data_IF_666133441700
#
_entry.id   IF_666133441700
#
_cell.length_a   1.000
_cell.length_b   1.000
_cell.length_c   1.000
_cell.angle_alpha   90.00
_cell.angle_beta   90.00
_cell.angle_gamma   90.00
#
_symmetry.space_group_name_H-M   'P 1'
#
loop_
_entity.id
_entity.type
_entity.pdbx_description
1 polymer ?
#
# COMPACT_ATOMS: atom_id res chain seq x y z
N UNK A 1 2.97 8.90 -54.45
CA UNK A 1 2.26 9.63 -53.18
C UNK A 1 3.15 9.42 -52.29
N UNK A 2 3.85 10.45 -51.67
CA UNK A 2 4.73 10.36 -50.29
C UNK A 2 3.43 10.28 -49.05
N UNK A 3 3.72 9.43 -48.49
CA UNK A 3 3.45 9.47 -47.04
C UNK A 3 4.25 10.67 -46.07
N UNK A 4 3.73 11.40 -45.40
CA UNK A 4 4.79 11.97 -44.36
C UNK A 4 4.47 11.49 -43.32
N UNK A 5 5.68 10.88 -42.89
CA UNK A 5 5.41 10.07 -41.44
C UNK A 5 5.96 11.12 -40.16
N UNK A 6 5.04 11.58 -39.34
CA UNK A 6 4.82 12.93 -38.52
C UNK A 6 5.81 12.13 -37.10
N UNK A 7 7.14 12.38 -37.60
CA UNK A 7 8.02 11.58 -36.11
C UNK A 7 7.81 12.80 -35.15
N UNK A 8 7.56 12.49 -33.67
CA UNK A 8 7.28 12.96 -32.80
C UNK A 8 8.00 11.93 -31.59
N UNK A 9 9.00 12.60 -30.17
CA UNK A 9 8.64 12.63 -28.84
C UNK A 9 7.25 11.89 -28.32
N UNK A 10 7.52 11.21 -27.21
CA UNK A 10 6.52 10.16 -26.31
C UNK A 10 5.58 11.20 -26.03
N UNK A 11 4.09 11.34 -25.91
CA UNK A 11 2.90 11.94 -25.54
C UNK A 11 2.22 11.30 -24.71
N UNK A 12 0.56 11.86 -24.20
CA UNK A 12 -0.02 10.98 -23.57
C UNK A 12 0.59 9.85 -23.12
N UNK A 13 1.42 10.37 -21.82
CA UNK A 13 2.04 8.83 -21.13
C UNK A 13 1.25 8.69 -20.25
N UNK A 14 0.03 7.52 -19.84
CA UNK A 14 -0.37 7.31 -18.90
C UNK A 14 -0.05 5.77 -18.26
N UNK A 15 -0.42 5.57 -16.77
CA UNK A 15 -0.42 4.08 -16.25
C UNK A 15 -1.96 4.04 -16.08
N UNK A 16 -2.70 2.81 -15.82
CA UNK A 16 -3.61 2.04 -15.49
C UNK A 16 -3.37 0.96 -14.41
N UNK A 17 -3.96 0.37 -13.87
CA UNK A 17 -4.18 -0.31 -12.71
C UNK A 17 -4.80 -1.24 -12.98
N UNK A 18 -5.25 -2.74 -13.12
CA UNK A 18 -6.30 -3.88 -13.11
C UNK A 18 -5.62 -4.89 -11.95
N UNK A 19 -6.63 -5.08 -11.43
CA UNK A 19 -8.23 -5.00 -11.41
C UNK A 19 -8.19 -3.02 -10.60
N UNK A 20 -9.05 -2.73 -11.07
CA UNK A 20 -9.88 -1.32 -10.48
C UNK A 20 -10.40 -2.11 -9.17
N UNK A 21 -9.71 -0.93 -8.13
CA UNK A 21 -10.51 -1.22 -6.82
C UNK A 21 -9.85 -1.41 -5.64
N UNK A 22 -10.28 -2.06 -4.90
CA UNK A 22 -9.00 -2.85 -3.38
C UNK A 22 -8.61 -4.38 -3.71
N UNK A 23 -7.40 -4.35 -3.62
CA UNK A 23 -6.42 -5.08 -4.40
C UNK A 23 -5.88 -5.99 -3.14
N UNK A 24 -5.99 -7.28 -3.02
CA UNK A 24 -5.94 -7.76 -2.09
C UNK A 24 -4.35 -8.85 -1.96
N UNK A 25 -3.56 -8.71 -0.84
CA UNK A 25 -2.44 -9.93 -0.80
C UNK A 25 -2.47 -11.45 -1.63
N UNK A 26 -2.23 -11.48 -2.84
CA UNK A 26 -2.06 -13.00 -3.89
C UNK A 26 -3.07 -12.78 -4.74
N UNK A 27 -3.32 -11.67 -4.82
CA UNK A 27 -4.04 -11.47 -6.17
C UNK A 27 -3.24 -10.93 -7.42
N UNK A 28 -3.46 -11.28 -8.29
CA UNK A 28 -2.79 -10.95 -9.83
C UNK A 28 -3.45 -9.51 -10.21
N UNK A 29 -1.94 -8.52 -10.25
CA UNK A 29 -2.16 -7.59 -10.46
C UNK A 29 -1.28 -6.93 -12.24
N UNK A 30 -1.85 -6.15 -12.99
CA UNK A 30 -0.96 -5.53 -14.04
C UNK A 30 -1.23 -3.57 -14.29
N UNK A 31 -0.67 -3.73 -14.36
CA UNK A 31 0.18 -2.14 -14.89
C UNK A 31 0.45 -2.32 -16.44
N UNK A 32 -0.44 -1.36 -17.18
CA UNK A 32 -0.53 -1.07 -18.17
C UNK A 32 0.03 0.30 -18.31
N UNK A 33 1.04 0.69 -18.98
CA UNK A 33 1.26 2.16 -19.81
C UNK A 33 1.23 2.34 -20.94
N UNK A 34 0.50 2.91 -21.73
CA UNK A 34 0.11 3.90 -22.86
C UNK A 34 0.94 4.88 -23.18
N UNK A 35 1.51 5.06 -24.48
CA UNK A 35 2.05 6.21 -25.05
C UNK A 35 1.98 6.57 -26.36
N UNK A 36 1.46 7.95 -26.93
CA UNK A 36 1.74 8.22 -28.32
C UNK A 36 3.20 8.73 -28.85
N UNK A 37 3.98 8.15 -29.82
CA UNK A 37 4.92 8.50 -30.04
C UNK A 37 5.39 7.45 -31.49
N UNK A 38 6.01 8.33 -32.11
CA UNK A 38 6.61 8.13 -33.76
C UNK A 38 7.96 7.95 -33.40
N UNK A 39 8.93 7.64 -33.59
CA UNK A 39 8.78 5.55 -33.71
C UNK A 39 8.58 5.12 -32.18
N UNK A 40 7.70 4.23 -32.03
CA UNK A 40 7.32 3.32 -31.39
C UNK A 40 8.33 3.98 -29.99
N UNK A 41 8.38 3.98 -28.85
CA UNK A 41 9.15 4.01 -27.46
C UNK A 41 9.45 2.68 -26.74
N UNK A 42 10.83 2.56 -26.32
CA UNK A 42 10.83 1.72 -25.51
C UNK A 42 10.21 2.11 -24.20
N UNK A 43 9.44 1.66 -23.08
CA UNK A 43 8.85 1.59 -21.83
C UNK A 43 9.70 0.96 -20.64
N UNK A 44 9.58 1.90 -19.68
CA UNK A 44 10.28 0.93 -18.32
C UNK A 44 9.47 1.36 -17.15
N UNK A 45 9.68 0.47 -16.27
CA UNK A 45 8.76 0.86 -15.20
C UNK A 45 9.56 1.12 -14.12
N UNK A 46 9.01 1.91 -13.28
CA UNK A 46 9.68 2.01 -12.09
C UNK A 46 8.71 2.43 -10.32
N UNK A 47 9.41 1.46 -9.30
CA UNK A 47 8.78 2.17 -8.52
C UNK A 47 9.81 2.62 -7.52
N UNK A 48 9.01 3.91 -7.33
CA UNK A 48 10.14 4.70 -5.80
C UNK A 48 11.11 5.21 -6.08
N UNK A 49 11.19 5.14 -7.89
CA UNK A 49 12.53 5.82 -8.35
C UNK A 49 13.35 4.27 -8.91
N UNK A 50 13.34 3.36 -8.18
CA UNK A 50 13.81 1.91 -8.98
C UNK A 50 12.97 0.96 -9.87
N UNK A 51 13.86 1.09 -11.19
CA UNK A 51 13.44 0.41 -12.22
C UNK A 51 13.17 -1.23 -11.67
N UNK A 52 11.72 -1.65 -11.79
CA UNK A 52 10.82 -3.02 -11.88
C UNK A 52 10.67 -3.63 -12.85
N UNK A 53 10.66 -2.83 -14.08
CA UNK A 53 10.20 -3.62 -15.14
C UNK A 53 10.31 -3.06 -16.88
N UNK A 54 10.02 -3.59 -17.45
CA UNK A 54 9.92 -2.92 -19.05
C UNK A 54 8.62 -3.45 -19.99
N UNK A 55 8.52 -2.83 -20.94
CA UNK A 55 7.59 -3.03 -21.57
C UNK A 55 6.15 -2.25 -21.56
N UNK A 56 5.10 -2.57 -22.35
CA UNK A 56 3.57 -1.61 -21.98
C UNK A 56 3.12 -2.41 -20.67
N UNK A 57 3.26 -3.18 -20.52
CA UNK A 57 2.70 -4.23 -19.49
C UNK A 57 3.78 -4.38 -18.81
N UNK A 58 3.10 -4.58 -17.16
CA UNK A 58 4.03 -5.00 -16.01
C UNK A 58 2.93 -5.85 -15.22
N UNK A 59 3.17 -7.42 -15.12
CA UNK A 59 1.87 -8.09 -14.07
C UNK A 59 2.96 -8.54 -12.74
N UNK A 60 2.21 -8.28 -11.98
CA UNK A 60 2.44 -9.24 -10.73
C UNK A 60 1.73 -10.33 -10.22
N UNK A 61 1.94 -11.43 -10.59
CA UNK A 61 1.31 -12.85 -9.57
C UNK A 61 1.82 -12.53 -8.33
N UNK A 62 0.68 -12.89 -7.61
CA UNK A 62 0.69 -13.39 -6.02
C UNK A 62 1.12 -12.17 -5.25
N UNK A 63 0.70 -10.72 -5.68
CA UNK A 63 0.87 -9.49 -4.77
C UNK A 63 0.78 -9.66 -3.75
N UNK A 64 2.23 -9.21 -2.68
CA UNK A 64 2.35 -8.57 -1.55
C UNK A 64 2.68 -7.39 -0.88
N UNK A 65 2.31 -7.15 0.61
CA UNK A 65 2.48 -5.56 1.16
C UNK A 65 3.89 -5.14 0.50
N UNK A 66 5.11 -5.79 0.23
CA UNK A 66 5.89 -5.03 -0.42
C UNK A 66 6.12 -4.22 -1.60
N UNK A 67 4.95 -4.89 -2.56
CA UNK A 67 4.87 -4.09 -3.73
C UNK A 67 3.73 -2.88 -4.13
N UNK A 68 3.34 -2.59 -2.56
CA UNK A 68 2.36 -1.46 -2.12
C UNK A 68 3.20 0.01 -2.92
N UNK A 69 3.21 0.84 -3.10
CA UNK A 69 3.87 2.03 -3.63
C UNK A 69 4.05 3.43 -5.05
N UNK A 70 4.50 3.97 -5.01
CA UNK A 70 4.27 4.80 -6.20
C UNK A 70 5.14 4.13 -7.47
N UNK A 71 3.90 4.23 -8.82
CA UNK A 71 4.45 3.24 -9.61
C UNK A 71 4.38 4.14 -11.03
N UNK A 72 5.44 5.16 -11.17
CA UNK A 72 5.06 5.89 -12.88
C UNK A 72 6.26 4.82 -14.12
N UNK A 73 5.50 5.02 -15.50
CA UNK A 73 6.40 4.38 -16.83
C UNK A 73 7.06 5.73 -17.09
N UNK A 74 8.43 5.15 -17.68
CA UNK A 74 8.82 6.08 -18.73
C UNK A 74 8.72 5.45 -19.90
N UNK A 75 8.09 6.21 -20.80
CA UNK A 75 8.62 6.06 -22.82
C UNK A 75 9.50 6.92 -23.29
N UNK A 76 10.27 6.47 -23.82
CA UNK A 76 12.08 6.81 -24.45
C UNK A 76 11.82 6.76 -25.97
N UNK A 77 11.83 7.15 -27.02
CA UNK A 77 12.28 6.82 -28.30
C UNK A 77 13.75 8.25 -28.64
N UNK A 78 13.96 7.99 -30.01
CA UNK A 78 15.11 8.51 -30.77
C UNK A 78 14.87 10.63 -30.07
N UNK A 79 14.11 10.38 -30.70
CA UNK A 79 13.51 11.93 -30.34
C UNK A 79 13.35 12.76 -28.66
N UNK A 80 12.95 11.93 -27.45
CA UNK A 80 12.47 12.27 -25.96
C UNK A 80 12.51 11.31 -25.63
N UNK A 81 12.21 11.18 -24.20
CA UNK A 81 11.60 10.56 -23.05
C UNK A 81 10.32 11.69 -22.59
N UNK A 82 9.16 10.28 -21.90
CA UNK A 82 8.69 11.50 -20.81
C UNK A 82 8.32 10.23 -19.77
N UNK A 83 8.04 11.11 -18.46
CA UNK A 83 7.13 10.14 -17.90
C UNK A 83 5.63 10.22 -17.52
N UNK A 84 5.21 9.09 -17.14
CA UNK A 84 3.66 9.31 -17.02
C UNK A 84 3.45 9.85 -15.51
N UNK A 85 2.35 10.67 -15.39
CA UNK A 85 2.10 10.78 -13.75
C UNK A 85 2.45 9.30 -12.88
N UNK A 86 2.26 9.71 -11.81
CA UNK A 86 2.31 8.70 -10.45
C UNK A 86 0.86 8.09 -10.37
N UNK A 87 0.77 6.65 -10.28
CA UNK A 87 -0.06 5.67 -10.18
C UNK A 87 0.43 5.00 -8.59
N UNK A 88 -0.60 5.31 -7.87
CA UNK A 88 -0.67 4.52 -6.44
C UNK A 88 -1.22 3.05 -6.19
N UNK A 89 -0.10 2.60 -5.96
CA UNK A 89 -0.86 1.06 -5.75
C UNK A 89 -0.69 0.61 -4.20
N UNK A 90 -1.98 -0.08 -3.87
CA UNK A 90 -2.25 -0.11 -2.03
C UNK A 90 -3.13 -1.44 -2.00
N UNK A 91 -2.03 -2.11 -1.65
CA UNK A 91 -2.12 -3.64 -1.33
C UNK A 91 -2.70 -3.86 0.15
N UNK A 92 -4.04 -4.60 0.05
CA UNK A 92 -4.75 -4.54 1.82
C UNK A 92 -3.96 -5.83 1.97
N UNK A 93 -4.30 -6.46 3.27
CA UNK A 93 -3.70 -7.22 3.88
C UNK A 93 -3.94 -7.66 5.23
N UNK A 94 -4.48 -8.84 5.88
CA UNK A 94 -5.01 -9.24 7.05
C UNK A 94 -4.10 -8.83 8.12
N UNK A 95 -4.39 -8.26 9.35
CA UNK A 95 -3.86 -8.39 10.18
C UNK A 95 -2.89 -9.17 10.69
N UNK A 96 -1.23 -9.42 10.76
CA UNK A 96 -0.82 -10.43 11.18
C UNK A 96 0.66 -9.71 12.40
N UNK A 97 1.30 -10.24 12.68
CA UNK A 97 2.35 -10.04 14.08
C UNK A 97 1.61 -9.09 14.95
N UNK A 98 0.57 -9.49 15.77
CA UNK A 98 -0.19 -8.63 16.88
C UNK A 98 0.52 -8.94 18.10
N UNK A 99 1.04 -7.91 18.62
CA UNK A 99 2.32 -7.89 19.88
C UNK A 99 1.36 -7.11 20.84
N UNK A 100 1.13 -7.76 22.24
CA UNK A 100 0.63 -7.32 23.15
C UNK A 100 1.56 -6.84 24.13
N UNK A 101 1.82 -5.59 24.85
CA UNK A 101 2.63 -4.98 25.29
C UNK A 101 1.87 -4.30 26.98
N UNK A 102 2.72 -4.30 28.04
CA UNK A 102 2.33 -3.96 29.25
C UNK A 102 3.34 -2.87 29.76
N UNK A 103 2.78 -1.41 30.39
CA UNK A 103 4.12 -0.43 30.80
C UNK A 103 3.03 -0.51 32.09
N UNK A 104 3.84 -0.06 33.28
CA UNK A 104 5.24 -0.35 33.64
C UNK A 104 4.82 -1.94 33.42
N UNK A 105 6.42 -2.81 33.44
CA UNK A 105 6.42 -4.01 33.34
C UNK A 105 7.22 -4.50 34.78
N UNK A 106 7.33 -5.51 35.19
CA UNK A 106 7.66 -6.18 36.78
C UNK A 106 6.93 -6.29 37.64
N UNK A 107 7.33 -6.15 39.34
CA UNK A 107 6.48 -5.95 40.46
C UNK A 107 5.45 -5.03 40.15
N UNK A 108 4.10 -5.42 40.15
CA UNK A 108 2.98 -4.21 40.66
C UNK A 108 2.26 -4.52 41.33
N UNK A 109 2.31 -3.38 42.31
CA UNK A 109 1.79 -3.40 43.58
C UNK A 109 -0.21 -2.94 43.02
N UNK A 110 -0.70 -3.90 43.75
CA UNK A 110 -2.41 -3.59 44.09
C UNK A 110 -2.48 -1.83 44.51
N UNK A 111 -3.16 -1.61 43.25
CA UNK A 111 -3.35 -0.29 43.41
C UNK A 111 -2.80 0.36 42.55
N UNK A 112 -1.58 -0.13 41.79
CA UNK A 112 -1.20 0.85 40.66
C UNK A 112 -1.63 0.63 39.56
N UNK A 113 -1.75 1.34 38.47
CA UNK A 113 -2.38 0.69 37.16
C UNK A 113 -0.82 0.51 36.22
N UNK A 114 -1.84 -0.61 35.20
CA UNK A 114 -1.31 -0.68 34.29
C UNK A 114 -2.02 -0.18 32.94
N UNK A 115 -1.06 0.30 31.74
CA UNK A 115 -1.62 0.20 30.53
C UNK A 115 -1.42 -0.66 29.83
N UNK A 116 -2.00 -1.33 29.12
CA UNK A 116 -2.17 -2.64 27.55
C UNK A 116 -2.24 -1.76 26.58
N UNK A 117 -1.06 -2.18 25.51
CA UNK A 117 -1.22 -1.40 24.46
C UNK A 117 -0.70 -2.99 23.73
N UNK A 118 -1.55 -2.72 22.31
CA UNK A 118 -1.73 -4.08 21.39
C UNK A 118 -1.61 -2.93 20.01
N UNK A 119 -0.76 -4.06 19.06
CA UNK A 119 -0.16 -3.54 17.86
C UNK A 119 -0.36 -4.70 17.06
N UNK A 120 -0.85 -4.71 15.60
CA UNK A 120 -0.36 -5.67 14.90
C UNK A 120 -0.03 -4.64 13.07
N UNK A 121 0.85 -5.54 12.82
CA UNK A 121 0.93 -5.29 11.07
C UNK A 121 -0.42 -5.56 10.30
N UNK A 122 -1.27 -4.68 9.33
CA UNK A 122 -2.24 -4.65 9.06
C UNK A 122 -2.54 -3.36 7.78
N UNK A 123 -3.13 -3.18 6.53
CA UNK A 123 -3.40 -3.06 5.99
C UNK A 123 -4.90 -2.88 5.67
N UNK A 124 -6.17 -2.58 5.51
CA UNK A 124 -5.84 -1.23 6.71
C UNK A 124 -6.06 -1.40 8.19
N UNK A 125 -5.54 -0.19 8.75
CA UNK A 125 -5.57 -0.52 10.31
C UNK A 125 -6.90 -1.48 10.81
N UNK A 126 -6.26 -2.37 11.73
CA UNK A 126 -6.83 -3.42 12.15
C UNK A 126 -7.68 -2.37 13.14
N UNK A 127 -8.80 -3.50 13.50
CA UNK A 127 -9.84 -3.11 14.76
C UNK A 127 -9.32 -3.74 16.01
N UNK A 128 -8.85 -2.87 16.82
CA UNK A 128 -8.09 -3.65 18.08
C UNK A 128 -9.44 -3.99 19.20
N UNK A 129 -10.02 -5.08 19.53
CA UNK A 129 -10.53 -5.19 20.59
C UNK A 129 -10.00 -6.18 21.88
N UNK A 130 -9.78 -6.13 23.39
CA UNK A 130 -9.46 -6.22 24.17
C UNK A 130 -10.70 -7.11 25.23
N UNK A 131 -10.06 -8.07 26.05
CA UNK A 131 -10.73 -9.20 26.35
C UNK A 131 -10.44 -9.39 27.89
N UNK A 132 -10.83 -9.39 29.32
CA UNK A 132 -10.34 -9.84 30.14
C UNK A 132 -11.59 -10.94 30.48
N UNK A 133 -10.70 -12.38 30.16
CA UNK A 133 -11.60 -13.64 30.18
C UNK A 133 -12.22 -13.91 28.80
N UNK A 134 -13.44 -13.68 29.41
CA UNK A 134 -14.46 -13.97 28.22
C UNK A 134 -14.97 -12.54 28.19
N UNK A 135 -15.18 -11.27 28.92
CA UNK A 135 -16.14 -10.26 29.00
C UNK A 135 -14.98 -9.51 28.17
N UNK A 136 -15.51 -8.58 26.98
CA UNK A 136 -15.51 -7.46 26.39
C UNK A 136 -14.72 -6.13 27.00
N UNK A 137 -14.06 -5.40 27.34
CA UNK A 137 -13.50 -4.39 28.03
C UNK A 137 -14.22 -3.24 27.33
N UNK A 138 -14.71 -2.88 25.73
CA UNK A 138 -15.41 -2.21 25.04
C UNK A 138 -16.49 -1.84 25.55
N UNK A 139 -17.81 -3.10 25.83
CA UNK A 139 -18.79 -3.15 26.63
C UNK A 139 -18.62 -2.84 28.40
N UNK A 140 -18.13 -3.36 28.93
CA UNK A 140 -17.84 -2.88 30.07
C UNK A 140 -17.47 -1.30 30.64
N UNK A 141 -16.62 -0.36 30.00
CA UNK A 141 -16.66 0.68 29.93
C UNK A 141 -18.12 1.44 30.14
N UNK A 142 -19.31 1.32 30.20
CA UNK A 142 -20.50 1.59 29.91
C UNK A 142 -21.09 1.44 31.62
N UNK A 143 -20.66 0.83 32.50
CA UNK A 143 -20.95 0.44 34.11
C UNK A 143 -19.26 0.72 35.52
N UNK A 144 -18.25 0.55 34.91
CA UNK A 144 -17.67 0.87 36.13
C UNK A 144 -16.64 1.85 36.24
N UNK A 145 -16.58 2.82 37.03
CA UNK A 145 -16.32 3.79 37.63
C UNK A 145 -14.43 3.89 37.71
N UNK A 146 -14.12 4.39 37.35
CA UNK A 146 -12.36 4.11 37.25
C UNK A 146 -11.59 3.42 35.89
N UNK A 147 -11.56 4.52 34.90
CA UNK A 147 -10.48 4.03 33.88
C UNK A 147 -9.29 5.02 33.67
N UNK A 148 -8.28 4.14 33.61
CA UNK A 148 -6.69 5.28 33.40
C UNK A 148 -7.03 4.59 31.90
N UNK A 149 -6.58 5.84 30.77
CA UNK A 149 -5.99 5.85 29.63
C UNK A 149 -5.79 4.49 28.58
N UNK A 150 -6.35 4.78 27.73
CA UNK A 150 -6.72 3.81 26.42
C UNK A 150 -5.97 5.28 25.26
N UNK A 151 -4.87 4.43 24.69
CA UNK A 151 -4.46 4.90 23.71
C UNK A 151 -3.97 4.46 22.59
N UNK A 152 -5.00 4.42 21.03
CA UNK A 152 -4.78 3.91 20.57
C UNK A 152 -3.39 5.09 19.50
N UNK A 153 -2.57 4.35 19.04
CA UNK A 153 -1.83 4.83 17.49
C UNK A 153 -1.82 4.42 16.50
N UNK A 154 -2.78 4.67 15.10
CA UNK A 154 -2.98 4.02 14.36
C UNK A 154 -1.37 4.21 13.50
N UNK A 155 -0.88 3.52 12.79
CA UNK A 155 0.89 3.79 11.94
C UNK A 155 0.37 4.27 10.66
#
# INVERSE_FOLDING_TARGET
MKTVSLLDPPKNVSVSISPSGEILEGDSVTLSCSSDSNPPAEISWFKEGTIVGSGSIYSISKISSNHSGEYKCKSRNKHGEKDSDIAMLNVMYAPRNAVVSISPSGEIVEGDSVTLSCSSDSNPPAEIIWFKGTTNLRLALMTARGWSSLKSKPF
#
